data_IF_093581771340
#
_entry.id   IF_093581771340
#
_cell.length_a   1.000
_cell.length_b   1.000
_cell.length_c   1.000
_cell.angle_alpha   90.00
_cell.angle_beta   90.00
_cell.angle_gamma   90.00
#
_symmetry.space_group_name_H-M   'P 1'
#
loop_
_entity.id
_entity.type
_entity.pdbx_description
1 polymer ?
#
# COMPACT_ATOMS: atom_id res chain seq x y z
N UNK A 1 -16.89 -11.90 36.61
CA UNK A 1 -17.47 -11.40 35.66
C UNK A 1 -16.53 -10.18 35.11
N UNK A 2 -16.07 -9.60 35.90
CA UNK A 2 -15.25 -8.22 35.87
C UNK A 2 -13.85 -8.86 35.45
N UNK A 3 -13.63 -9.68 35.07
CA UNK A 3 -11.73 -10.16 34.37
C UNK A 3 -12.09 -10.30 33.09
N UNK A 4 -13.42 -10.89 32.04
CA UNK A 4 -13.69 -10.92 30.64
C UNK A 4 -14.01 -9.73 30.31
N UNK A 5 -14.39 -9.14 30.81
CA UNK A 5 -14.60 -7.62 30.00
C UNK A 5 -13.51 -6.79 30.28
N UNK A 6 -12.64 -6.44 31.41
CA UNK A 6 -11.63 -5.79 31.14
C UNK A 6 -10.37 -6.31 30.70
N UNK A 7 -10.24 -7.95 30.33
CA UNK A 7 -9.90 -8.30 29.36
C UNK A 7 -9.92 -7.63 27.64
N UNK A 8 -10.95 -7.87 27.22
CA UNK A 8 -12.17 -7.29 26.12
C UNK A 8 -11.41 -6.00 25.77
N UNK A 9 -11.60 -5.54 26.98
CA UNK A 9 -11.13 -3.34 27.00
C UNK A 9 -9.80 -3.39 26.36
N UNK A 10 -9.14 -4.53 26.71
CA UNK A 10 -7.25 -4.08 27.12
C UNK A 10 -7.20 -4.68 25.65
N UNK A 11 -7.68 -5.53 25.22
CA UNK A 11 -7.30 -6.64 23.29
C UNK A 11 -8.13 -4.89 22.94
N UNK A 12 -8.96 -4.31 23.13
CA UNK A 12 -9.37 -3.43 22.30
C UNK A 12 -8.59 -2.16 22.47
N UNK A 13 -7.58 -2.04 23.09
CA UNK A 13 -6.95 -0.66 23.32
C UNK A 13 -5.88 -1.26 22.75
N UNK A 14 -5.06 -2.63 22.27
CA UNK A 14 -3.96 -2.84 21.65
C UNK A 14 -4.08 -3.05 20.58
N UNK A 15 -5.84 -3.21 19.75
CA UNK A 15 -6.06 -2.94 18.53
C UNK A 15 -5.86 -1.97 18.14
N UNK A 16 -6.44 -0.74 18.85
CA UNK A 16 -6.61 0.81 18.53
C UNK A 16 -5.12 1.06 17.93
N UNK A 17 -3.91 0.76 19.27
CA UNK A 17 -2.39 1.07 19.27
C UNK A 17 -2.05 0.71 17.88
N UNK A 18 -2.24 -0.52 17.53
CA UNK A 18 -1.93 -1.52 16.61
C UNK A 18 -2.25 -0.28 15.02
N UNK A 19 -3.31 -0.17 15.28
CA UNK A 19 -4.11 0.47 13.74
C UNK A 19 -3.65 2.17 13.94
N UNK A 20 -3.30 2.70 15.10
CA UNK A 20 -2.75 3.61 15.05
C UNK A 20 -1.19 3.81 14.27
N UNK A 21 -0.27 2.72 14.41
CA UNK A 21 0.84 2.85 14.04
C UNK A 21 0.77 2.32 12.55
N UNK A 22 -0.61 1.55 12.40
CA UNK A 22 -0.55 1.55 11.30
C UNK A 22 -0.32 2.53 10.45
N UNK A 23 -1.72 3.55 10.72
CA UNK A 23 -1.72 4.94 10.43
C UNK A 23 -0.72 5.40 9.68
N UNK A 24 0.56 6.21 10.85
CA UNK A 24 1.35 6.36 10.50
C UNK A 24 2.26 5.61 9.70
N UNK A 25 2.36 4.57 9.58
CA UNK A 25 3.11 3.86 8.20
C UNK A 25 2.87 4.30 7.12
N UNK A 26 1.22 4.35 7.00
CA UNK A 26 0.53 4.36 5.75
C UNK A 26 0.80 6.03 5.04
N UNK A 27 0.93 7.21 5.88
CA UNK A 27 0.98 7.97 5.92
C UNK A 27 2.56 8.43 5.55
N UNK A 28 3.75 7.46 6.20
CA UNK A 28 5.17 7.55 6.14
C UNK A 28 5.14 7.12 4.52
N UNK A 29 4.78 5.93 4.03
CA UNK A 29 4.50 5.36 3.07
C UNK A 29 4.39 5.99 1.63
N UNK A 30 2.96 7.11 1.69
CA UNK A 30 2.62 8.22 0.98
C UNK A 30 3.46 9.48 0.94
N UNK A 31 4.07 9.94 1.85
CA UNK A 31 5.69 10.55 1.91
C UNK A 31 6.62 10.53 0.70
N UNK A 32 6.94 8.61 0.66
CA UNK A 32 8.02 7.85 0.08
C UNK A 32 7.62 8.01 -0.89
N UNK A 33 6.20 7.24 -1.80
CA UNK A 33 5.55 7.48 -2.98
C UNK A 33 6.14 8.46 -3.55
N UNK A 34 5.43 9.64 -3.06
CA UNK A 34 5.53 11.32 -3.55
C UNK A 34 7.30 11.49 -3.75
N UNK A 35 8.19 10.91 -2.76
CA UNK A 35 9.72 11.24 -2.88
C UNK A 35 10.20 10.27 -3.76
N UNK A 36 9.44 9.49 -4.62
CA UNK A 36 10.13 7.86 -5.15
C UNK A 36 11.26 7.42 -5.06
N UNK A 37 11.46 7.13 -3.49
CA UNK A 37 12.44 6.61 -2.59
C UNK A 37 12.00 4.95 -2.74
N UNK A 38 11.97 3.91 -3.69
CA UNK A 38 11.87 2.91 -3.26
C UNK A 38 12.73 1.76 -2.08
N UNK A 39 13.62 2.24 -1.72
CA UNK A 39 14.12 1.43 -1.41
C UNK A 39 13.70 1.46 0.17
N UNK A 40 13.48 3.21 0.42
CA UNK A 40 12.75 3.30 2.19
C UNK A 40 11.27 2.52 1.74
N UNK A 41 10.53 2.66 0.62
CA UNK A 41 9.02 2.43 0.76
C UNK A 41 9.52 1.00 0.90
N UNK A 42 10.34 -0.12 0.67
CA UNK A 42 10.25 -1.62 0.82
C UNK A 42 10.27 -1.87 2.56
N UNK A 43 11.20 -0.62 2.80
CA UNK A 43 11.25 -0.98 4.56
C UNK A 43 9.98 -0.66 5.08
N UNK A 44 9.34 0.16 5.10
CA UNK A 44 7.87 0.52 5.13
C UNK A 44 6.73 -0.27 5.12
N UNK A 45 6.62 -1.09 4.10
CA UNK A 45 5.63 -2.56 3.50
C UNK A 45 6.77 -3.28 4.77
N UNK A 46 7.46 -3.51 4.78
CA UNK A 46 7.64 -4.89 5.75
C UNK A 46 7.17 -4.49 7.28
N UNK A 47 8.05 -3.38 7.79
CA UNK A 47 7.13 -2.86 8.94
C UNK A 47 5.92 -3.15 8.94
N UNK A 48 4.64 -2.43 8.05
CA UNK A 48 3.72 -2.74 7.87
C UNK A 48 3.05 -3.97 7.86
N UNK A 49 3.59 -5.02 7.17
CA UNK A 49 3.45 -6.33 6.81
C UNK A 49 3.39 -7.24 8.52
N UNK A 50 4.47 -6.60 9.17
CA UNK A 50 4.75 -7.30 10.83
C UNK A 50 3.43 -6.53 11.67
N UNK A 51 2.58 -5.54 11.42
CA UNK A 51 2.14 -4.93 12.16
C UNK A 51 0.57 -5.43 11.36
N UNK A 52 0.46 -5.87 10.57
CA UNK A 52 -0.95 -6.87 9.85
C UNK A 52 -0.67 -7.92 10.62
N UNK A 53 -0.21 -8.70 10.44
CA UNK A 53 0.61 -9.91 11.02
C UNK A 53 -0.04 -9.72 12.89
N UNK A 54 -0.04 -9.06 14.04
CA UNK A 54 0.22 -8.48 15.22
C UNK A 54 -1.38 -8.70 14.98
N UNK A 55 -2.35 -7.62 14.40
CA UNK A 55 -3.76 -7.38 13.89
C UNK A 55 -4.38 -8.67 13.68
N UNK A 56 -4.29 -9.58 12.98
CA UNK A 56 -4.45 -10.86 12.80
C UNK A 56 -4.95 -11.58 14.05
N UNK A 57 -3.25 -11.98 14.74
CA UNK A 57 -3.11 -12.54 15.82
C UNK A 57 -4.36 -12.06 16.91
N UNK A 58 -4.19 -10.64 17.11
CA UNK A 58 -5.14 -10.12 18.10
C UNK A 58 -6.49 -10.24 17.54
N UNK A 59 -7.00 -10.64 16.53
CA UNK A 59 -8.39 -10.80 15.98
C UNK A 59 -8.60 -12.03 16.79
N UNK A 60 -7.49 -13.19 16.61
CA UNK A 60 -8.21 -14.56 16.87
C UNK A 60 -8.13 -14.62 18.25
N UNK A 61 -7.50 -13.50 19.21
CA UNK A 61 -7.85 -13.19 20.37
C UNK A 61 -9.20 -12.99 20.79
N UNK A 62 -9.49 -11.63 20.16
CA UNK A 62 -11.27 -11.18 20.12
C UNK A 62 -12.33 -11.96 19.69
N UNK A 63 -12.13 -12.88 18.50
CA UNK A 63 -13.17 -13.61 18.05
C UNK A 63 -13.99 -14.23 19.02
N UNK A 64 -13.54 -15.45 20.50
CA UNK A 64 -14.08 -15.77 21.28
C UNK A 64 -15.04 -15.09 22.10
N UNK A 65 -14.53 -13.48 22.12
CA UNK A 65 -15.15 -12.64 23.35
C UNK A 65 -16.61 -12.22 21.93
N UNK A 66 -16.29 -11.97 20.89
CA UNK A 66 -17.24 -11.31 20.12
C UNK A 66 -18.05 -11.91 19.77
N UNK A 67 -18.48 -13.63 20.08
CA UNK A 67 -18.93 -14.75 19.80
C UNK A 67 -19.95 -14.70 20.69
N UNK A 68 -19.41 -14.36 22.18
CA UNK A 68 -20.26 -14.14 23.23
C UNK A 68 -20.62 -12.71 23.59
N UNK A 69 -20.41 -12.19 22.89
CA UNK A 69 -20.94 -10.47 23.07
C UNK A 69 -22.12 -10.21 23.52
N UNK A 70 -23.43 -10.71 22.74
CA UNK A 70 -24.69 -10.70 23.46
C UNK A 70 -24.70 -11.00 24.84
N UNK A 71 -24.23 -12.24 25.42
CA UNK A 71 -24.33 -12.62 26.68
C UNK A 71 -23.32 -11.90 27.75
N UNK A 72 -22.59 -11.29 26.83
CA UNK A 72 -21.32 -10.29 28.09
C UNK A 72 -22.22 -9.33 28.02
N UNK A 73 -22.51 -8.55 27.20
CA UNK A 73 -23.04 -7.08 27.00
C UNK A 73 -24.31 -6.82 28.42
N UNK A 74 -25.23 -7.62 28.48
CA UNK A 74 -26.37 -7.51 29.22
C UNK A 74 -25.91 -7.68 30.77
N UNK A 75 -24.60 -8.18 31.15
CA UNK A 75 -23.95 -7.97 32.11
C UNK A 75 -23.24 -6.92 32.76
N UNK A 76 -22.69 -6.40 31.59
CA UNK A 76 -21.76 -5.00 31.93
C UNK A 76 -22.48 -3.69 32.51
N UNK A 77 -21.66 -3.34 32.78
CA UNK A 77 -22.17 -2.05 33.59
C UNK A 77 -22.26 -1.08 32.44
N UNK A 78 -22.96 0.19 32.39
CA UNK A 78 -23.03 1.21 31.58
C UNK A 78 -21.63 1.73 31.25
N UNK A 79 -21.02 2.03 31.96
CA UNK A 79 -19.12 2.54 31.99
C UNK A 79 -18.65 1.85 30.75
N UNK A 80 -18.63 0.70 30.77
CA UNK A 80 -17.99 -0.66 30.62
C UNK A 80 -18.01 -0.52 29.14
N UNK A 81 -19.87 -0.64 28.72
CA UNK A 81 -20.30 -1.01 28.12
C UNK A 81 -20.40 0.21 26.96
N UNK A 82 -19.70 1.54 27.29
CA UNK A 82 -19.87 3.02 26.81
C UNK A 82 -18.21 2.98 26.01
N UNK A 83 -17.49 2.55 26.97
CA UNK A 83 -16.11 2.26 26.68
C UNK A 83 -15.58 1.48 25.84
N UNK A 84 -16.18 -0.04 25.71
CA UNK A 84 -16.28 -0.79 24.38
C UNK A 84 -16.85 -0.23 23.52
N UNK A 85 -18.00 0.12 23.43
CA UNK A 85 -18.22 0.74 22.26
C UNK A 85 -17.50 1.97 21.57
N UNK A 86 -16.89 2.62 22.20
CA UNK A 86 -16.40 3.85 22.06
C UNK A 86 -14.75 2.94 21.10
N UNK A 87 -14.21 2.13 22.08
CA UNK A 87 -12.84 1.67 21.57
C UNK A 87 -13.18 1.10 20.12
N UNK A 88 -14.69 -0.12 19.74
CA UNK A 88 -14.77 -0.37 18.51
C UNK A 88 -15.27 0.40 17.38
N UNK A 89 -15.65 1.91 17.83
CA UNK A 89 -16.11 2.79 16.88
C UNK A 89 -14.87 3.23 15.87
N UNK A 90 -13.72 3.66 17.32
CA UNK A 90 -12.16 4.42 17.13
C UNK A 90 -11.82 3.02 16.02
N UNK A 91 -11.66 2.05 16.31
CA UNK A 91 -10.69 1.14 15.45
C UNK A 91 -11.23 1.04 14.20
N UNK A 92 -13.08 1.07 13.87
CA UNK A 92 -13.30 0.88 12.57
C UNK A 92 -13.15 2.49 11.51
N UNK A 93 -13.14 3.62 12.38
CA UNK A 93 -12.77 4.97 12.02
C UNK A 93 -11.26 4.63 11.59
N UNK A 94 -10.58 4.39 12.39
CA UNK A 94 -8.85 4.20 11.52
C UNK A 94 -8.32 3.27 10.92
N UNK A 95 -9.34 1.88 10.31
CA UNK A 95 -9.27 0.91 9.52
C UNK A 95 -9.78 1.51 8.17
N UNK A 96 -10.90 2.28 8.36
CA UNK A 96 -11.98 2.77 7.15
C UNK A 96 -10.78 4.22 6.36
N UNK A 97 -10.20 5.31 7.61
CA UNK A 97 -8.75 6.00 6.99
C UNK A 97 -7.82 5.29 6.36
N UNK A 98 -7.30 4.00 7.09
CA UNK A 98 -5.82 3.13 6.05
C UNK A 98 -6.76 2.68 5.27
N UNK A 99 -7.49 2.16 4.72
CA UNK A 99 -7.96 1.46 3.77
C UNK A 99 -8.26 2.53 2.81
N UNK A 100 -8.82 3.53 3.11
CA UNK A 100 -8.79 4.82 1.91
C UNK A 100 -7.51 5.47 1.15
N UNK A 101 -6.70 5.62 2.46
CA UNK A 101 -5.34 5.87 2.16
C UNK A 101 -4.53 4.70 1.13
N UNK A 102 -4.68 3.93 1.75
CA UNK A 102 -3.77 2.52 1.19
C UNK A 102 -4.23 2.43 -0.43
N UNK A 103 -5.76 2.50 -0.85
CA UNK A 103 -6.36 2.63 -2.22
C UNK A 103 -5.95 3.93 -3.09
N UNK A 104 -5.89 4.86 -2.28
CA UNK A 104 -4.98 5.67 -3.14
C UNK A 104 -3.46 5.86 -3.19
N UNK A 105 -3.19 4.92 -2.49
CA UNK A 105 -1.22 5.18 -2.73
C UNK A 105 -1.05 4.17 -4.05
N UNK A 106 -1.91 3.28 -3.95
CA UNK A 106 -1.56 1.83 -4.92
C UNK A 106 -2.13 2.63 -6.50
N UNK A 107 -3.29 3.70 -6.71
CA UNK A 107 -3.73 4.02 -7.13
C UNK A 107 -2.38 5.23 -7.97
N UNK A 108 -1.97 5.48 -7.35
CA UNK A 108 -0.47 6.60 -8.09
C UNK A 108 0.58 6.09 -8.08
N UNK A 109 0.98 5.21 -7.34
CA UNK A 109 1.85 4.22 -7.64
C UNK A 109 2.02 3.45 -9.11
N UNK A 110 0.72 3.27 -9.37
CA UNK A 110 0.30 2.68 -10.73
C UNK A 110 0.26 3.50 -11.76
N UNK A 111 -0.03 4.38 -11.95
CA UNK A 111 -0.18 5.79 -12.28
C UNK A 111 1.40 5.96 -12.99
N UNK A 112 2.13 6.40 -11.75
CA UNK A 112 3.84 6.62 -11.77
C UNK A 112 4.23 5.37 -12.80
N UNK A 113 4.17 3.65 -12.29
CA UNK A 113 4.60 3.43 -13.39
C UNK A 113 4.13 3.01 -14.83
N UNK A 114 2.60 3.39 -14.81
CA UNK A 114 2.22 3.43 -16.56
C UNK A 114 3.07 4.82 -17.27
N UNK A 115 3.38 5.77 -16.82
CA UNK A 115 4.20 6.35 -17.41
C UNK A 115 5.55 6.95 -16.84
N UNK A 116 6.20 6.20 -16.52
CA UNK A 116 7.60 5.07 -16.98
C UNK A 116 7.59 4.72 -17.80
N UNK A 117 6.90 4.12 -17.65
CA UNK A 117 6.61 2.53 -18.67
C UNK A 117 6.50 3.35 -20.29
N UNK A 118 5.84 4.45 -20.61
CA UNK A 118 5.56 4.39 -21.73
C UNK A 118 6.60 6.12 -22.01
N UNK A 119 7.35 6.50 -21.10
CA UNK A 119 8.82 7.67 -21.33
C UNK A 119 9.72 6.11 -21.67
N UNK A 120 9.92 5.19 -21.24
CA UNK A 120 10.75 4.09 -21.66
C UNK A 120 10.48 3.31 -22.82
N UNK A 121 9.40 3.47 -23.21
CA UNK A 121 8.46 3.06 -24.29
C UNK A 121 9.16 3.86 -25.49
N UNK A 122 8.85 5.17 -25.55
CA UNK A 122 9.25 6.33 -26.29
C UNK A 122 10.62 6.56 -26.38
N UNK A 123 11.47 6.49 -25.83
CA UNK A 123 13.11 6.06 -25.34
C UNK A 123 13.50 5.28 -26.54
N UNK A 124 12.74 4.00 -26.09
CA UNK A 124 13.30 2.76 -27.16
C UNK A 124 13.01 3.07 -28.55
N UNK A 125 11.51 3.44 -28.82
CA UNK A 125 10.94 3.82 -30.20
C UNK A 125 12.16 4.14 -31.32
N UNK A 126 12.20 5.75 -30.29
CA UNK A 126 13.35 6.90 -30.97
C UNK A 126 14.57 6.58 -31.37
N UNK A 127 15.57 5.52 -30.61
CA UNK A 127 16.39 4.95 -30.98
C UNK A 127 15.88 4.26 -31.83
N UNK A 128 15.27 3.15 -32.22
CA UNK A 128 15.07 2.31 -33.25
C UNK A 128 14.80 2.91 -34.42
N UNK A 129 14.14 4.34 -34.42
CA UNK A 129 13.81 5.38 -35.22
C UNK A 129 15.14 5.96 -36.06
N UNK A 130 15.64 6.43 -35.16
CA UNK A 130 16.83 7.20 -35.37
C UNK A 130 17.78 5.79 -35.82
N UNK A 131 17.89 4.63 -35.56
CA UNK A 131 18.93 3.80 -36.03
C UNK A 131 18.48 3.28 -37.41
N UNK A 132 17.29 3.27 -37.48
CA UNK A 132 16.21 3.00 -39.43
C UNK A 132 17.02 3.87 -39.63
N UNK A 133 16.41 4.99 -39.58
CA UNK A 133 17.07 6.82 -40.55
C UNK A 133 18.92 6.84 -41.01
N UNK A 134 19.90 6.18 -39.94
CA UNK A 134 20.87 5.91 -40.23
C UNK A 134 21.54 4.56 -41.39
N UNK A 135 20.49 3.79 -40.50
CA UNK A 135 20.60 2.52 -41.84
C UNK A 135 20.25 2.76 -43.42
N UNK A 136 19.09 3.46 -43.23
CA UNK A 136 18.78 3.90 -44.26
C UNK A 136 19.94 4.66 -45.69
N UNK A 137 20.21 5.98 -44.68
CA UNK A 137 20.94 6.91 -45.36
C UNK A 137 22.31 6.27 -45.64
N UNK A 138 23.13 5.09 -45.52
CA UNK A 138 24.36 4.34 -45.45
C UNK A 138 23.69 3.16 -46.49
N UNK A 139 22.78 2.86 -46.59
CA UNK A 139 22.44 2.03 -47.89
C UNK A 139 21.96 2.70 -48.84
N UNK A 140 21.32 4.11 -49.04
CA UNK A 140 21.26 4.80 -50.28
C UNK A 140 22.51 5.16 -50.86
N UNK A 141 23.90 5.47 -49.80
CA UNK A 141 24.95 6.06 -50.28
C UNK A 141 25.80 4.71 -50.97
N UNK A 142 25.92 3.79 -50.25
CA UNK A 142 26.24 2.36 -51.02
C UNK A 142 25.96 2.05 -52.51
N UNK A 143 24.52 1.93 -52.95
CA UNK A 143 23.85 1.96 -54.11
C UNK A 143 24.89 3.28 -55.30
N UNK A 144 24.54 4.46 -54.48
CA UNK A 144 25.39 5.56 -55.29
C UNK A 144 26.82 4.90 -55.83
N UNK A 145 27.21 4.44 -54.70
CA UNK A 145 28.98 4.47 -55.10
C UNK A 145 29.36 2.85 -56.04
N UNK A 146 28.83 2.06 -56.05
CA UNK A 146 28.31 1.12 -57.13
C UNK A 146 28.02 1.36 -58.31
N UNK A 147 26.94 2.35 -58.67
CA UNK A 147 26.79 3.00 -60.10
C UNK A 147 27.86 3.23 -60.83
N UNK A 148 28.91 4.06 -60.23
CA UNK A 148 29.59 4.94 -60.97
C UNK A 148 31.19 3.81 -61.24
N UNK A 149 30.84 2.51 -61.10
CA UNK A 149 32.35 1.73 -61.45
C UNK A 149 31.84 0.69 -62.11
N UNK A 150 31.20 1.10 -63.25
CA UNK A 150 31.04 0.00 -64.46
C UNK A 150 30.96 1.29 -65.39
N UNK A 151 32.04 2.12 -65.97
CA UNK A 151 31.76 2.94 -67.25
C UNK A 151 33.36 2.82 -67.23
#
# INVERSE_FOLDING_TARGET
MTSTSQAFIELLIQQKELYTKLKMMSEKQRELVQQQDAVQLLGVLGARKILVEQLTQLGQQIAPIREQWQQLKDSLQTDQRDQINQLIDQTQDLLADIISADEQDRQQLAADRDTKGAELGSFTQNTTARNAYAANASAGNNYARFAYKQG
#
